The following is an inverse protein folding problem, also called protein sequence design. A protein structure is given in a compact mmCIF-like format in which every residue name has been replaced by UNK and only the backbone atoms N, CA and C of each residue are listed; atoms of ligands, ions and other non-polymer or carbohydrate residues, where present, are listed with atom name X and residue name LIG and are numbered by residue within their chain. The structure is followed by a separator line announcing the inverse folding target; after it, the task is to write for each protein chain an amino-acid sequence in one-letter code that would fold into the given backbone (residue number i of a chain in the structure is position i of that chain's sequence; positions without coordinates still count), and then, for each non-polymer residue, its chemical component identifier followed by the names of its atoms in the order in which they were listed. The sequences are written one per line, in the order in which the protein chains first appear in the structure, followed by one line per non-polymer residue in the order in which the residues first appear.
data_IF_535062879318
#
_entry.id   IF_535062879318
#
_cell.length_a   1.000
_cell.length_b   1.000
_cell.length_c   1.000
_cell.angle_alpha   90.00
_cell.angle_beta   90.00
_cell.angle_gamma   90.00
#
_symmetry.space_group_name_H-M   'P 1'
#
loop_
_entity.id
_entity.type
_entity.pdbx_description
1 polymer ?
#
# COMPACT_ATOMS: atom_id res chain seq x y z
N UNK A 1 2.42 -23.87 34.14
CA UNK A 1 3.07 -22.69 32.76
C UNK A 1 2.15 -23.22 31.42
N UNK A 2 2.39 -24.05 30.79
CA UNK A 2 1.88 -24.56 29.89
C UNK A 2 0.02 -24.23 29.66
N UNK A 3 -0.60 -24.72 30.49
CA UNK A 3 -2.19 -24.28 30.90
C UNK A 3 -2.26 -22.90 30.87
N UNK A 4 -1.19 -21.66 31.54
CA UNK A 4 -1.26 -20.36 31.06
C UNK A 4 -1.41 -20.01 29.73
N UNK A 5 -0.14 -20.62 29.01
CA UNK A 5 -0.20 -20.72 27.65
C UNK A 5 -1.61 -20.72 26.67
N UNK A 6 -2.42 -21.79 26.99
CA UNK A 6 -3.50 -22.64 26.41
C UNK A 6 -4.83 -21.89 26.94
N UNK A 7 -4.73 -21.29 27.96
CA UNK A 7 -5.97 -20.07 28.42
C UNK A 7 -5.72 -18.11 27.72
N UNK A 8 -4.24 -18.42 27.10
CA UNK A 8 -3.91 -16.96 26.13
C UNK A 8 -4.61 -17.42 25.04
N UNK A 9 -4.55 -18.56 24.09
CA UNK A 9 -4.39 -18.75 23.31
C UNK A 9 -6.79 -18.94 23.18
N UNK A 10 -6.93 -19.34 23.91
CA UNK A 10 -8.51 -19.68 24.23
C UNK A 10 -9.20 -18.24 24.06
N UNK A 11 -8.68 -17.27 24.93
CA UNK A 11 -8.81 -15.95 24.96
C UNK A 11 -8.34 -15.04 23.84
N UNK A 12 -7.93 -15.66 23.40
CA UNK A 12 -7.94 -14.91 21.90
C UNK A 12 -8.54 -15.15 20.90
N UNK A 13 -8.57 -16.96 20.71
CA UNK A 13 -10.09 -17.65 19.93
C UNK A 13 -11.38 -16.79 20.14
N UNK A 14 -11.52 -16.47 22.06
CA UNK A 14 -12.74 -16.43 21.95
C UNK A 14 -13.09 -14.85 21.56
N UNK A 15 -12.07 -13.93 21.93
CA UNK A 15 -12.35 -12.48 21.85
C UNK A 15 -12.22 -12.22 20.84
N UNK A 16 -11.59 -12.86 19.21
CA UNK A 16 -11.41 -12.75 18.02
C UNK A 16 -13.16 -12.98 17.80
N UNK A 17 -13.35 -14.01 17.97
CA UNK A 17 -14.99 -14.52 17.52
C UNK A 17 -16.03 -13.87 17.70
N UNK A 18 -16.18 -13.29 19.23
CA UNK A 18 -16.76 -12.73 19.64
C UNK A 18 -16.96 -10.75 19.17
N UNK A 19 -15.54 -10.35 18.96
CA UNK A 19 -15.58 -8.70 18.47
C UNK A 19 -15.37 -8.97 17.42
N UNK A 20 -14.79 -9.40 16.46
CA UNK A 20 -14.03 -9.17 14.74
C UNK A 20 -15.33 -9.84 14.06
N UNK A 21 -14.91 -11.60 14.44
CA UNK A 21 -15.97 -12.08 13.19
C UNK A 21 -17.54 -12.21 13.73
N UNK A 22 -17.68 -11.38 14.46
CA UNK A 22 -19.41 -10.94 14.37
C UNK A 22 -19.22 -10.03 13.54
N UNK A 23 -18.90 -8.85 13.10
CA UNK A 23 -18.78 -8.33 12.22
C UNK A 23 -18.91 -8.27 10.77
N UNK A 24 -18.33 -9.64 9.99
CA UNK A 24 -18.36 -9.84 9.10
C UNK A 24 -20.00 -10.35 9.29
N UNK A 25 -20.39 -10.18 7.83
CA UNK A 25 -22.15 -10.62 7.43
C UNK A 25 -21.91 -12.12 6.86
N UNK A 26 -22.64 -13.30 7.59
CA UNK A 26 -22.40 -14.56 6.48
C UNK A 26 -22.70 -14.37 4.94
N UNK A 27 -22.14 -14.90 4.69
CA UNK A 27 -22.02 -14.81 3.21
C UNK A 27 -20.41 -14.96 1.81
N UNK A 28 -20.63 -14.75 1.06
CA UNK A 28 -19.35 -14.93 -0.12
C UNK A 28 -18.61 -14.05 -0.63
N UNK A 29 -17.96 -13.23 -0.16
CA UNK A 29 -17.07 -12.06 -0.39
C UNK A 29 -15.89 -12.27 -1.90
N UNK A 30 -15.78 -11.92 -2.96
CA UNK A 30 -14.84 -12.16 -3.61
C UNK A 30 -14.22 -11.00 -4.09
N UNK A 31 -12.74 -10.83 -4.23
CA UNK A 31 -11.57 -9.65 -4.41
C UNK A 31 -10.34 -10.26 -5.12
N UNK A 32 -10.06 -9.54 -5.78
CA UNK A 32 -8.37 -9.92 -5.66
C UNK A 32 -7.52 -8.61 -6.11
N UNK A 33 -6.34 -8.58 -5.96
CA UNK A 33 -5.05 -7.87 -6.86
C UNK A 33 -4.37 -8.28 -7.08
N UNK A 34 -3.03 -7.45 -7.16
CA UNK A 34 -2.35 -8.20 -8.51
C UNK A 34 -0.73 -7.40 -7.85
N UNK A 35 0.58 -8.42 -8.71
CA UNK A 35 1.03 -7.78 -8.65
C UNK A 35 1.79 -7.69 -10.10
N UNK A 36 2.37 -6.84 -10.51
CA UNK A 36 2.99 -6.05 -11.86
C UNK A 36 3.91 -6.42 -12.51
N UNK A 37 4.86 -7.08 -11.78
CA UNK A 37 6.18 -7.36 -12.35
C UNK A 37 7.14 -8.43 -11.67
N UNK A 38 7.55 -9.55 -12.14
CA UNK A 38 7.86 -10.54 -11.10
C UNK A 38 9.79 -10.13 -12.07
N UNK A 39 10.03 -9.20 -12.90
CA UNK A 39 11.46 -9.12 -12.74
C UNK A 39 12.31 -10.28 -13.97
N UNK A 40 11.35 -10.80 -14.59
CA UNK A 40 11.89 -11.39 -15.73
C UNK A 40 11.13 -11.22 -17.16
N UNK A 41 9.85 -11.69 -16.85
CA UNK A 41 9.01 -11.27 -17.97
C UNK A 41 8.30 -9.90 -18.20
N UNK A 42 7.60 -9.35 -19.47
CA UNK A 42 7.14 -7.66 -19.52
C UNK A 42 6.12 -7.61 -18.63
N UNK A 43 5.79 -6.36 -17.65
CA UNK A 43 4.73 -6.20 -16.89
C UNK A 43 3.36 -6.84 -17.25
N UNK A 44 2.77 -7.49 -16.22
CA UNK A 44 1.18 -8.13 -16.85
C UNK A 44 0.86 -8.28 -15.49
N UNK A 45 -0.64 -8.53 -15.14
CA UNK A 45 -1.30 -8.74 -14.03
C UNK A 45 -1.21 -10.05 -13.33
N UNK A 46 -0.33 -10.16 -11.96
CA UNK A 46 0.08 -11.79 -11.36
C UNK A 46 -1.23 -11.68 -10.32
N UNK A 47 -2.16 -11.96 -10.62
CA UNK A 47 -3.54 -12.04 -9.58
C UNK A 47 -3.43 -13.46 -8.62
N UNK A 48 -3.77 -12.29 -7.58
CA UNK A 48 -3.88 -13.07 -6.14
C UNK A 48 -4.92 -12.40 -5.91
N UNK A 49 -6.55 -14.12 -5.41
CA UNK A 49 -7.43 -13.91 -5.37
C UNK A 49 -8.14 -14.61 -3.88
N UNK A 50 -8.55 -14.35 -3.55
CA UNK A 50 -9.46 -14.50 -2.61
C UNK A 50 -10.89 -14.43 -2.23
N UNK A 51 -11.52 -15.75 -2.71
CA UNK A 51 -13.08 -15.93 -1.89
C UNK A 51 -12.52 -16.32 -0.54
N UNK A 52 -13.54 -15.21 -0.32
CA UNK A 52 -13.53 -15.36 1.56
C UNK A 52 -15.25 -15.20 1.55
N UNK A 53 -15.53 -16.87 2.50
CA UNK A 53 -16.98 -17.31 3.07
C UNK A 53 -17.00 -17.30 4.61
N UNK A 54 -17.71 -16.53 4.77
CA UNK A 54 -17.90 -16.21 6.71
C UNK A 54 -19.05 -16.98 6.98
N UNK A 55 -18.80 -18.43 7.93
CA UNK A 55 -19.61 -19.34 8.21
C UNK A 55 -20.44 -18.74 9.52
N UNK A 56 -21.07 -19.60 10.56
CA UNK A 56 -21.23 -18.80 11.73
C UNK A 56 -19.97 -19.22 12.86
N UNK A 57 -19.01 -19.77 12.06
CA UNK A 57 -18.31 -20.54 13.17
C UNK A 57 -16.74 -20.11 13.06
N UNK A 58 -16.45 -19.73 11.42
CA UNK A 58 -15.22 -19.63 10.77
C UNK A 58 -15.26 -18.10 9.96
N UNK A 59 -13.54 -18.17 9.26
CA UNK A 59 -13.70 -17.36 7.82
C UNK A 59 -13.14 -18.72 6.97
N UNK A 60 -13.51 -19.13 6.20
CA UNK A 60 -12.94 -19.63 4.80
C UNK A 60 -12.40 -19.13 3.29
N UNK A 61 -11.23 -18.90 3.61
CA UNK A 61 -10.50 -18.15 2.32
C UNK A 61 -9.58 -18.61 2.07
N UNK A 62 -10.60 -19.15 0.52
CA UNK A 62 -9.65 -20.03 -0.50
C UNK A 62 -9.08 -19.08 -1.61
N UNK A 63 -8.05 -19.58 -1.99
CA UNK A 63 -7.08 -19.06 -3.24
C UNK A 63 -7.17 -19.33 -4.29
N UNK A 64 -8.08 -20.74 -5.14
CA UNK A 64 -8.44 -20.69 -6.00
C UNK A 64 -8.85 -19.35 -7.44
N UNK A 65 -8.15 -19.32 -7.83
CA UNK A 65 -7.89 -17.99 -9.29
C UNK A 65 -6.87 -17.59 -9.02
N UNK A 66 -5.52 -17.33 -7.99
CA UNK A 66 -4.70 -17.27 -7.87
C UNK A 66 -3.60 -17.79 -9.12
N UNK A 67 -2.94 -16.79 -9.54
CA UNK A 67 -2.08 -17.02 -10.85
C UNK A 67 -0.95 -18.10 -10.97
N UNK A 68 -0.50 -18.61 -11.77
CA UNK A 68 0.66 -19.72 -12.29
C UNK A 68 1.84 -19.28 -11.27
N UNK A 69 2.44 -19.95 -11.01
CA UNK A 69 3.43 -19.75 -9.98
C UNK A 69 4.52 -18.67 -11.27
N UNK A 70 5.35 -17.28 -10.82
CA UNK A 70 6.34 -16.54 -11.57
C UNK A 70 7.33 -17.31 -11.68
N UNK A 71 7.89 -17.30 -12.99
CA UNK A 71 9.35 -17.27 -13.56
C UNK A 71 10.16 -16.43 -12.82
N UNK A 72 10.03 -14.92 -12.49
CA UNK A 72 10.86 -14.47 -11.33
C UNK A 72 10.38 -14.54 -10.00
N UNK A 73 11.15 -14.03 -9.00
CA UNK A 73 11.29 -14.47 -7.29
C UNK A 73 10.21 -13.93 -6.67
N UNK A 74 8.92 -13.58 -7.33
CA UNK A 74 7.73 -12.83 -6.56
C UNK A 74 6.90 -14.44 -5.91
N UNK A 75 7.47 -15.70 -5.91
CA UNK A 75 6.58 -17.06 -5.52
C UNK A 75 6.50 -17.27 -4.13
N UNK A 76 5.23 -17.24 -3.44
CA UNK A 76 5.35 -17.56 -2.22
C UNK A 76 4.78 -19.07 -1.59
N UNK A 77 5.48 -19.02 -0.86
CA UNK A 77 4.97 -21.09 -0.44
C UNK A 77 4.09 -20.37 1.11
N UNK A 78 3.21 -20.14 0.59
CA UNK A 78 2.01 -19.89 1.48
C UNK A 78 1.57 -20.94 2.31
N UNK A 79 1.10 -21.90 1.17
CA UNK A 79 0.81 -23.44 1.93
C UNK A 79 1.78 -24.27 2.90
N UNK A 80 2.76 -23.56 3.22
CA UNK A 80 4.14 -24.04 3.95
C UNK A 80 3.10 -24.57 5.87
N UNK A 81 2.92 -25.89 6.30
CA UNK A 81 2.59 -26.13 7.28
C UNK A 81 1.52 -25.99 7.46
N UNK A 82 0.44 -26.31 5.95
CA UNK A 82 -0.59 -26.25 5.78
C UNK A 82 -1.10 -25.14 6.12
N UNK A 83 -0.42 -24.05 5.76
CA UNK A 83 -0.81 -22.41 6.07
C UNK A 83 -0.92 -21.79 7.42
N UNK A 84 -0.46 -22.61 8.20
CA UNK A 84 -0.46 -22.02 9.83
C UNK A 84 -0.15 -20.86 10.32
N UNK A 85 1.21 -20.71 9.30
CA UNK A 85 1.82 -19.02 8.96
C UNK A 85 1.34 -18.02 8.77
N UNK A 86 0.45 -18.49 7.81
CA UNK A 86 -0.29 -17.63 6.87
C UNK A 86 -1.43 -17.28 7.37
N UNK A 87 -2.16 -18.03 7.71
CA UNK A 87 -3.53 -17.59 9.11
C UNK A 87 -2.63 -16.28 9.91
N UNK A 88 -2.02 -16.37 10.91
CA UNK A 88 -1.53 -15.68 11.79
C UNK A 88 -0.73 -14.84 11.10
N UNK A 89 -0.52 -14.53 9.97
CA UNK A 89 -0.07 -13.50 9.38
C UNK A 89 -1.46 -12.55 8.56
N UNK A 90 -2.40 -13.18 8.41
CA UNK A 90 -3.51 -12.53 7.49
C UNK A 90 -4.39 -12.17 8.84
N UNK A 91 -4.35 -12.80 9.86
CA UNK A 91 -5.45 -12.12 11.52
C UNK A 91 -5.40 -10.93 11.70
N UNK A 92 -4.04 -10.24 11.26
CA UNK A 92 -4.23 -8.66 12.00
C UNK A 92 -4.73 -7.83 11.21
N UNK A 93 -5.31 -8.03 10.49
CA UNK A 93 -6.42 -6.93 9.48
C UNK A 93 -7.69 -7.32 10.24
N UNK A 94 -8.37 -8.54 10.64
CA UNK A 94 -9.41 -8.79 11.24
C UNK A 94 -9.58 -7.49 12.17
N UNK A 95 -8.47 -6.62 13.00
CA UNK A 95 -8.65 -6.13 14.09
C UNK A 95 -9.18 -4.35 13.56
N UNK A 96 -9.33 -4.54 12.15
CA UNK A 96 -9.74 -3.46 11.95
C UNK A 96 -10.92 -3.50 12.01
N UNK A 97 -12.09 -4.14 12.41
CA UNK A 97 -13.49 -4.40 12.65
C UNK A 97 -13.71 -4.49 14.11
N UNK A 98 -12.94 -3.79 14.95
CA UNK A 98 -12.92 -3.58 16.45
C UNK A 98 -14.08 -2.16 16.42
N UNK A 99 -14.57 -2.13 17.44
CA UNK A 99 -15.83 -1.04 17.58
C UNK A 99 -14.73 0.75 17.82
N UNK A 100 -13.92 0.08 17.75
CA UNK A 100 -12.70 2.00 18.41
C UNK A 100 -11.54 1.57 17.99
N UNK A 101 -10.78 2.16 17.53
CA UNK A 101 -9.04 2.75 17.04
C UNK A 101 -8.49 2.57 18.34
N UNK A 102 -8.60 2.32 19.86
CA UNK A 102 -8.25 2.05 21.03
C UNK A 102 -8.27 0.66 21.11
N UNK A 103 -9.68 -0.17 20.80
CA UNK A 103 -9.90 -1.23 21.03
C UNK A 103 -9.22 -2.08 19.98
N UNK A 104 -8.71 -1.96 18.68
CA UNK A 104 -8.19 -2.18 18.11
C UNK A 104 -6.41 -2.49 18.30
N UNK A 105 -6.38 -1.59 18.65
CA UNK A 105 -4.89 -1.59 19.17
C UNK A 105 -4.38 -2.49 20.32
N UNK A 106 -5.09 -2.93 21.31
CA UNK A 106 -4.92 -3.92 22.67
C UNK A 106 -5.48 -5.08 22.30
N UNK A 107 -5.77 -5.61 20.76
CA UNK A 107 -6.12 -6.69 20.04
C UNK A 107 -5.10 -7.74 19.45
N UNK A 108 -3.81 -8.29 20.47
CA UNK A 108 -2.93 -8.90 19.77
C UNK A 108 -3.38 -10.30 19.20
N UNK A 109 -2.85 -10.86 18.38
CA UNK A 109 -2.42 -11.78 17.66
C UNK A 109 -1.81 -12.47 17.85
N UNK A 110 -2.24 -14.19 17.97
CA UNK A 110 -1.80 -15.59 18.75
C UNK A 110 -2.22 -16.55 17.59
N UNK A 111 -1.66 -17.94 18.20
CA UNK A 111 -2.31 -18.92 17.72
C UNK A 111 -3.44 -19.41 18.07
N UNK A 112 -4.35 -18.66 18.67
CA UNK A 112 -5.58 -18.72 19.05
C UNK A 112 -6.44 -18.03 17.73
N UNK A 113 -6.28 -18.05 16.88
CA UNK A 113 -6.71 -17.39 15.33
C UNK A 113 -6.63 -18.21 14.69
N UNK A 114 -5.59 -19.44 14.58
CA UNK A 114 -5.68 -20.68 13.86
C UNK A 114 -7.28 -20.89 13.32
N UNK A 115 -7.74 -22.09 14.75
CA UNK A 115 -9.23 -22.09 14.44
C UNK A 115 -10.03 -21.46 13.95
N UNK A 116 -10.18 -20.50 13.79
CA UNK A 116 -11.12 -19.34 13.07
C UNK A 116 -10.54 -19.41 11.74
N UNK A 117 -9.97 -19.66 10.89
CA UNK A 117 -9.79 -19.95 9.96
C UNK A 117 -9.16 -21.05 9.04
N UNK A 118 -9.81 -21.48 8.28
CA UNK A 118 -9.99 -22.46 7.12
C UNK A 118 -9.11 -21.53 5.91
N UNK A 119 -8.05 -22.32 5.62
CA UNK A 119 -7.48 -21.85 4.29
C UNK A 119 -7.31 -23.06 3.08
N UNK A 120 -8.12 -22.46 2.23
CA UNK A 120 -8.11 -23.83 0.93
C UNK A 120 -6.98 -23.08 -0.65
N UNK A 121 -5.87 -23.93 -0.20
CA UNK A 121 -4.82 -23.79 -1.43
C UNK A 121 -5.59 -24.53 -2.61
N UNK A 122 -4.81 -23.73 -4.06
CA UNK A 122 -5.06 -24.27 -5.58
C UNK A 122 -4.12 -25.29 -5.48
N UNK A 123 -4.39 -26.13 -6.19
CA UNK A 123 -3.25 -27.29 -6.67
C UNK A 123 -2.10 -26.85 -6.70
N UNK A 124 -0.80 -27.30 -6.48
CA UNK A 124 0.54 -26.70 -6.63
C UNK A 124 1.66 -26.52 -8.22
N UNK A 125 1.98 -25.04 -8.09
CA UNK A 125 2.20 -24.78 -9.72
C UNK A 125 1.47 -23.04 -9.51
N UNK A 126 1.19 -22.58 -8.30
CA UNK A 126 0.56 -21.30 -7.98
C UNK A 126 1.55 -20.38 -7.37
N UNK A 127 1.18 -18.92 -7.55
CA UNK A 127 2.11 -17.78 -6.66
C UNK A 127 2.37 -18.36 -5.29
N UNK A 128 1.19 -19.03 -4.85
CA UNK A 128 1.00 -19.21 -3.36
C UNK A 128 1.18 -20.70 -3.11
N UNK A 129 1.14 -21.65 -4.19
CA UNK A 129 2.07 -23.15 -3.89
C UNK A 129 2.88 -23.50 -4.40
N UNK A 130 4.11 -23.22 -4.94
CA UNK A 130 4.90 -23.00 -6.04
C UNK A 130 5.78 -24.00 -5.90
N UNK A 131 5.93 -24.71 -6.75
CA UNK A 131 6.98 -26.17 -7.04
C UNK A 131 8.31 -25.95 -7.47
N UNK A 132 8.98 -26.27 -6.44
CA UNK A 132 10.84 -26.10 -6.61
C UNK A 132 11.26 -26.38 -8.24
N UNK A 133 11.97 -25.55 -8.67
CA UNK A 133 12.98 -24.61 -8.21
C UNK A 133 12.49 -22.96 -8.39
N UNK A 134 11.15 -23.00 -8.45
CA UNK A 134 10.77 -21.49 -8.67
C UNK A 134 11.10 -20.83 -7.11
N UNK A 135 11.64 -19.54 -7.78
CA UNK A 135 12.17 -18.87 -6.90
C UNK A 135 11.12 -17.71 -5.82
N UNK A 136 11.96 -17.55 -4.77
CA UNK A 136 10.64 -17.20 -3.77
C UNK A 136 11.83 -15.55 -2.82
N UNK A 137 12.92 -15.03 -3.70
CA UNK A 137 13.77 -14.02 -2.75
C UNK A 137 12.50 -12.68 -2.72
N UNK A 138 11.85 -12.40 -3.35
CA UNK A 138 10.58 -10.97 -3.79
C UNK A 138 9.29 -11.67 -3.04
N UNK A 139 9.19 -13.30 -2.38
CA UNK A 139 7.84 -13.62 -2.08
C UNK A 139 7.12 -12.76 -1.22
N UNK A 140 7.73 -11.38 -0.79
CA UNK A 140 7.35 -10.41 0.14
C UNK A 140 5.95 -9.43 -0.52
N UNK A 141 6.01 -9.33 -2.04
CA UNK A 141 5.42 -8.28 -2.89
C UNK A 141 3.93 -9.50 -2.67
N UNK A 142 3.95 -10.89 -3.01
CA UNK A 142 2.79 -11.59 -2.77
C UNK A 142 2.23 -11.89 -1.01
N UNK A 143 3.02 -12.15 -0.63
CA UNK A 143 2.77 -11.78 1.02
C UNK A 143 2.07 -10.84 2.08
N UNK A 144 2.54 -9.78 1.52
CA UNK A 144 1.77 -8.18 1.77
C UNK A 144 0.54 -8.01 1.32
N UNK A 145 0.76 -8.44 -0.41
CA UNK A 145 -0.61 -7.92 -1.19
C UNK A 145 -1.82 -9.17 -0.60
N UNK A 146 -1.66 -9.83 0.19
CA UNK A 146 -2.80 -10.75 0.24
C UNK A 146 -3.46 -10.23 1.95
N UNK A 147 -2.55 -9.37 2.66
CA UNK A 147 -2.97 -8.20 3.67
C UNK A 147 -4.40 -7.05 2.97
N UNK A 148 -3.76 -6.82 1.88
CA UNK A 148 -4.69 -6.14 1.09
C UNK A 148 -6.18 -6.79 0.63
N UNK A 149 -5.84 -7.78 0.31
CA UNK A 149 -6.81 -8.40 -0.63
C UNK A 149 -8.18 -8.83 0.23
N UNK A 150 -7.41 -9.70 1.79
CA UNK A 150 -8.00 -10.13 2.46
C UNK A 150 -8.91 -9.09 3.12
N UNK A 151 -8.32 -7.42 3.21
CA UNK A 151 -9.00 -6.36 3.98
C UNK A 151 -9.87 -5.93 2.50
N UNK A 152 -9.82 -5.57 1.15
CA UNK A 152 -11.02 -5.74 0.14
C UNK A 152 -11.60 -6.92 0.44
N UNK A 153 -11.83 -8.11 0.54
CA UNK A 153 -12.80 -9.28 0.70
C UNK A 153 -13.83 -8.38 1.98
N UNK A 154 -13.37 -8.27 3.13
CA UNK A 154 -13.92 -7.90 4.14
C UNK A 154 -14.54 -6.57 3.86
N UNK A 155 -13.75 -5.54 3.17
CA UNK A 155 -14.57 -4.27 2.74
C UNK A 155 -15.49 -4.08 2.33
N UNK A 156 -15.92 -5.46 1.02
CA UNK A 156 -17.31 -6.07 0.74
C UNK A 156 -18.57 -5.96 1.77
N UNK A 157 -17.79 -7.18 2.37
CA UNK A 157 -18.77 -7.45 3.50
C UNK A 157 -19.19 -6.64 4.68
N UNK A 158 -18.69 -5.46 4.98
CA UNK A 158 -18.76 -3.83 5.78
C UNK A 158 -19.08 -2.91 5.30
N UNK A 159 -19.28 -3.21 3.96
CA UNK A 159 -19.78 -1.94 3.14
C UNK A 159 -18.38 -0.53 3.52
N UNK A 160 -17.56 -1.23 3.25
CA UNK A 160 -15.96 -0.32 3.08
C UNK A 160 -16.02 0.42 4.81
N UNK A 161 -16.51 -0.32 5.74
CA UNK A 161 -16.02 0.06 7.44
C UNK A 161 -14.95 -0.07 7.29
N UNK A 162 -13.49 -0.19 6.55
CA UNK A 162 -11.60 -0.58 6.99
C UNK A 162 -11.39 0.18 5.99
N UNK A 163 -10.09 0.51 6.78
CA UNK A 163 -9.11 1.33 5.92
C UNK A 163 -8.88 0.68 4.19
N UNK A 164 -8.98 1.69 3.38
CA UNK A 164 -8.20 1.65 2.29
C UNK A 164 -6.87 1.14 2.07
N UNK A 165 -6.21 0.64 0.79
CA UNK A 165 -4.66 0.13 0.55
C UNK A 165 -3.92 0.75 1.22
N UNK A 166 -2.62 0.40 1.38
CA UNK A 166 -1.56 0.77 1.93
C UNK A 166 -0.34 1.11 1.43
N UNK A 167 0.73 1.63 1.77
CA UNK A 167 2.51 1.33 1.30
C UNK A 167 2.46 -0.20 1.69
N UNK A 168 3.41 -0.82 1.69
CA UNK A 168 3.69 -1.99 2.67
C UNK A 168 5.42 -2.21 2.26
N UNK A 169 6.10 -3.12 1.65
CA UNK A 169 7.89 -3.27 1.72
C UNK A 169 8.85 -3.24 0.67
N UNK A 170 9.43 -1.85 0.68
CA UNK A 170 10.18 -1.63 -0.75
C UNK A 170 11.41 -1.49 -0.45
N UNK A 171 12.36 -1.66 -1.20
CA UNK A 171 14.14 -1.46 -0.66
C UNK A 171 14.74 -1.09 -1.52
N UNK A 172 15.29 0.05 -1.70
CA UNK A 172 16.37 0.51 -2.58
C UNK A 172 17.59 0.57 -1.86
N UNK A 173 18.62 0.49 -2.71
CA UNK A 173 20.12 1.02 -2.64
C UNK A 173 20.77 1.10 -3.87
N UNK A 174 22.15 1.62 -2.76
CA UNK A 174 23.04 1.77 -3.93
C UNK A 174 24.59 0.97 -3.11
N UNK A 175 25.19 0.55 -4.36
CA UNK A 175 26.30 0.03 -4.11
C UNK A 175 27.92 0.14 -5.22
N UNK A 176 29.13 0.00 -4.34
CA UNK A 176 30.21 0.41 -5.69
C UNK A 176 31.02 0.30 -4.36
N UNK A 177 32.12 0.82 -4.98
CA UNK A 177 33.64 1.44 -3.99
C UNK A 177 33.29 2.94 -3.21
N UNK A 178 34.22 2.72 -1.79
CA UNK A 178 33.81 4.12 -1.15
C UNK A 178 35.24 4.86 -1.73
N UNK A 179 35.88 5.65 -0.62
CA UNK A 179 37.09 6.87 -1.02
C UNK A 179 37.98 6.16 -0.57
N UNK A 180 37.95 4.75 -0.02
CA UNK A 180 39.18 3.65 0.60
C UNK A 180 39.15 2.88 -0.74
N UNK A 181 38.55 2.45 -1.53
CA UNK A 181 38.17 1.62 -2.32
C UNK A 181 37.81 0.28 -1.48
N UNK A 182 37.15 -0.02 -0.19
CA UNK A 182 36.14 -1.05 0.43
C UNK A 182 34.71 -1.10 -0.85
N UNK A 183 33.99 -2.45 -0.47
CA UNK A 183 33.01 -2.75 -0.97
C UNK A 183 31.87 -1.76 -0.32
N UNK A 184 30.71 -1.10 -0.48
CA UNK A 184 29.79 -0.93 0.40
C UNK A 184 28.35 -1.28 -0.55
N UNK A 185 27.70 -1.96 0.68
CA UNK A 185 26.10 -2.05 -0.12
C UNK A 185 25.32 -0.94 1.12
N UNK A 186 24.64 -0.07 1.00
CA UNK A 186 23.48 0.50 1.35
C UNK A 186 22.42 0.23 0.91
N UNK A 187 21.64 -0.39 1.47
CA UNK A 187 19.95 -0.49 1.67
C UNK A 187 19.16 -0.17 2.44
N UNK A 188 18.25 0.70 1.95
CA UNK A 188 17.28 1.06 2.93
C UNK A 188 15.66 0.77 2.62
N UNK A 189 15.03 0.56 3.54
CA UNK A 189 13.58 0.10 3.63
C UNK A 189 13.01 1.18 4.14
N UNK A 190 12.01 1.91 2.94
CA UNK A 190 10.87 2.91 3.43
C UNK A 190 9.61 2.88 3.44
N UNK A 191 9.05 3.32 4.60
CA UNK A 191 7.41 3.08 4.52
C UNK A 191 7.03 4.01 3.54
N UNK A 192 5.28 4.50 3.87
CA UNK A 192 4.56 5.59 3.16
C UNK A 192 3.25 5.74 3.94
N UNK A 193 2.32 5.75 3.00
CA UNK A 193 1.29 6.24 3.31
C UNK A 193 0.38 4.98 4.00
N UNK A 194 0.04 5.26 4.87
CA UNK A 194 -1.39 4.05 5.32
C UNK A 194 -2.75 4.60 4.67
N UNK A 195 -3.58 3.66 4.31
CA UNK A 195 -4.90 3.61 3.85
C UNK A 195 -5.64 5.11 4.50
N UNK A 196 -6.31 5.27 3.80
CA UNK A 196 -7.58 6.68 4.68
C UNK A 196 -8.78 5.24 5.29
N UNK A 197 -8.99 6.22 6.62
CA UNK A 197 -9.86 5.32 7.31
C UNK A 197 -11.27 5.49 7.43
N UNK A 198 -11.85 5.16 7.83
CA UNK A 198 -13.17 5.44 7.86
C UNK A 198 -13.91 6.28 8.30
N UNK A 199 -12.89 6.75 9.46
CA UNK A 199 -12.85 7.37 10.79
C UNK A 199 -11.87 8.93 10.88
N UNK A 200 -10.66 8.54 9.99
CA UNK A 200 -9.68 9.30 10.02
C UNK A 200 -9.20 9.59 8.94
N UNK A 201 -8.18 10.47 8.28
CA UNK A 201 -6.77 10.59 7.86
C UNK A 201 -5.92 9.22 7.69
N UNK A 202 -5.21 8.80 6.56
CA UNK A 202 -4.25 8.10 6.42
C UNK A 202 -2.98 8.46 7.35
N UNK A 203 -2.13 7.49 8.32
CA UNK A 203 -1.25 8.25 8.90
C UNK A 203 0.22 8.41 7.82
N UNK A 204 0.86 9.17 7.53
CA UNK A 204 1.92 9.83 6.70
C UNK A 204 3.35 9.28 6.83
N UNK A 205 3.86 8.36 5.86
CA UNK A 205 5.16 8.14 6.23
C UNK A 205 5.70 7.08 7.41
N UNK A 206 4.60 5.80 7.41
CA UNK A 206 4.11 5.21 8.27
C UNK A 206 4.81 3.09 7.80
N UNK A 207 5.47 2.40 8.49
CA UNK A 207 5.75 1.40 8.07
C UNK A 207 4.91 0.33 8.40
N UNK A 208 4.52 -0.93 7.29
CA UNK A 208 3.94 -2.19 8.26
C UNK A 208 4.14 -3.24 9.39
N UNK A 209 5.28 -2.92 8.78
CA UNK A 209 6.67 -3.57 10.15
C UNK A 209 6.53 -2.80 11.22
N UNK A 210 6.11 -3.68 12.60
CA UNK A 210 6.58 -2.80 13.65
C UNK A 210 7.97 -2.16 14.31
N UNK A 211 8.29 -1.29 14.33
CA UNK A 211 9.42 -0.58 14.67
C UNK A 211 10.38 -0.76 13.80
N UNK A 212 10.14 -0.93 12.78
CA UNK A 212 10.90 -0.45 11.61
C UNK A 212 10.85 1.12 11.50
N UNK A 213 12.23 1.70 11.09
CA UNK A 213 13.34 2.54 11.34
C UNK A 213 13.86 3.24 9.85
N UNK A 214 13.56 4.48 9.48
CA UNK A 214 14.44 5.12 8.48
C UNK A 214 16.04 5.22 8.76
N UNK A 215 16.28 4.97 7.89
CA UNK A 215 18.00 5.21 7.76
C UNK A 215 18.28 7.28 8.27
N UNK A 216 18.90 7.05 9.22
CA UNK A 216 19.03 8.67 9.80
C UNK A 216 19.81 9.36 8.74
N UNK A 217 19.97 10.90 8.08
CA UNK A 217 20.53 11.55 7.23
C UNK A 217 22.13 11.26 7.64
N UNK A 218 22.12 11.62 8.68
CA UNK A 218 23.62 11.35 9.11
C UNK A 218 24.21 10.57 9.67
N UNK A 219 23.47 8.87 9.13
CA UNK A 219 24.29 7.64 9.49
C UNK A 219 24.48 7.39 7.51
N UNK A 220 23.31 8.10 7.20
CA UNK A 220 23.80 7.63 5.61
C UNK A 220 24.90 7.99 5.20
N UNK A 221 25.20 9.83 5.82
CA UNK A 221 26.27 10.60 4.97
C UNK A 221 27.83 10.22 5.75
N UNK A 222 27.74 9.52 6.56
CA UNK A 222 29.11 9.02 7.47
C UNK A 222 29.53 7.96 6.73
N UNK A 223 28.52 7.01 6.53
CA UNK A 223 29.15 5.59 6.13
C UNK A 223 29.00 5.32 4.89
N UNK A 224 28.36 6.16 3.76
CA UNK A 224 28.21 5.34 2.30
C UNK A 224 28.31 6.78 1.84
N UNK A 225 28.93 6.80 0.70
CA UNK A 225 29.34 7.66 -0.43
C UNK A 225 27.90 8.60 -0.77
N UNK A 226 27.23 9.44 -0.48
CA UNK A 226 25.74 9.67 -0.67
C UNK A 226 25.61 10.74 0.37
N UNK A 227 25.05 11.86 -0.19
CA UNK A 227 24.51 13.28 0.71
C UNK A 227 23.12 13.04 0.24
N UNK A 228 22.18 12.91 1.34
CA UNK A 228 21.13 13.27 1.28
C UNK A 228 20.38 14.97 1.49
N UNK A 229 20.05 15.45 0.33
CA UNK A 229 19.52 16.50 -0.32
C UNK A 229 18.39 16.60 0.16
N UNK A 230 17.85 15.95 0.33
CA UNK A 230 15.76 16.36 0.80
C UNK A 230 15.58 14.92 1.11
N UNK A 231 14.84 15.01 2.20
CA UNK A 231 14.06 14.45 2.81
C UNK A 231 12.70 15.07 2.92
N UNK A 232 11.45 14.86 2.86
CA UNK A 232 10.65 15.07 2.50
C UNK A 232 9.03 14.41 2.82
N UNK A 233 7.58 14.86 2.96
CA UNK A 233 6.72 14.01 2.84
C UNK A 233 6.65 14.30 0.93
N UNK A 234 6.16 13.16 0.42
CA UNK A 234 6.12 13.39 -1.70
C UNK A 234 4.51 14.29 -1.21
N UNK A 235 4.19 15.30 -1.91
CA UNK A 235 2.80 16.17 -2.28
C UNK A 235 2.29 15.12 -3.19
N UNK A 236 0.84 15.29 -2.77
CA UNK A 236 0.28 14.70 -3.71
C UNK A 236 0.15 13.19 -3.72
N UNK A 237 0.32 12.35 -2.77
CA UNK A 237 0.98 10.66 -3.06
C UNK A 237 0.33 10.16 -2.28
N UNK A 238 -0.53 10.62 -1.65
CA UNK A 238 -1.84 10.23 -0.84
C UNK A 238 -2.61 10.05 -1.71
N UNK A 239 -3.81 9.05 -1.84
CA UNK A 239 -5.02 8.95 -2.53
C UNK A 239 -6.01 10.02 -1.79
N UNK A 240 -6.74 10.77 -2.90
CA UNK A 240 -7.23 11.47 -2.41
C UNK A 240 -9.21 10.81 -1.83
N UNK A 241 -9.43 11.60 -0.73
CA UNK A 241 -10.91 10.68 -0.07
C UNK A 241 -11.44 11.90 0.59
N UNK A 242 -12.58 11.24 0.90
CA UNK A 242 -13.75 11.84 2.62
C UNK A 242 -12.18 12.03 3.60
N UNK A 243 -11.24 11.28 3.85
CA UNK A 243 -10.42 10.86 4.36
C UNK A 243 -9.31 10.73 3.75
N UNK A 244 -8.51 11.51 3.83
CA UNK A 244 -7.13 11.24 2.85
C UNK A 244 -6.34 9.95 3.13
N UNK A 245 -5.42 9.29 2.06
CA UNK A 245 -4.79 8.40 2.26
C UNK A 245 -3.42 8.74 2.76
N UNK A 246 -2.43 8.58 3.32
CA UNK A 246 -0.98 8.76 4.20
C UNK A 246 -0.56 9.27 2.74
N UNK A 247 0.82 10.17 3.13
CA UNK A 247 1.48 10.35 1.94
C UNK A 247 2.79 9.81 2.18
N UNK A 248 3.32 9.16 1.32
CA UNK A 248 4.50 8.52 1.32
C UNK A 248 5.95 9.75 1.15
N UNK A 249 6.91 8.95 1.55
CA UNK A 249 8.61 9.59 1.53
C UNK A 249 8.78 10.30 0.15
N UNK A 250 9.76 11.74 -0.17
CA UNK A 250 10.36 11.85 -1.18
C UNK A 250 11.82 12.03 -0.53
N UNK A 251 12.62 11.42 -0.83
CA UNK A 251 13.66 11.09 -0.43
C UNK A 251 14.96 11.32 -1.91
N UNK A 252 15.67 12.31 -1.61
CA UNK A 252 16.76 12.41 -2.81
C UNK A 252 18.09 12.33 -2.24
N UNK A 253 18.81 11.56 -3.00
CA UNK A 253 20.76 11.20 -2.80
C UNK A 253 21.23 12.09 -3.87
N UNK A 254 22.06 12.37 -3.45
CA UNK A 254 23.44 13.44 -4.26
C UNK A 254 24.57 11.67 -4.27
N UNK A 255 24.59 11.09 -5.62
CA UNK A 255 25.72 10.34 -5.19
C UNK A 255 27.18 10.96 -5.29
N UNK A 256 28.14 10.93 -4.68
CA UNK A 256 29.68 10.96 -4.44
C UNK A 256 30.56 10.67 -4.94
N UNK A 257 30.12 9.47 -5.65
CA UNK A 257 31.17 8.32 -5.82
C UNK A 257 30.17 7.46 -7.70
N UNK A 258 30.80 7.19 -8.50
CA UNK A 258 30.38 6.09 -9.11
C UNK A 258 29.58 4.75 -8.65
N UNK A 259 28.48 4.63 -8.99
CA UNK A 259 27.87 3.36 -7.93
C UNK A 259 26.77 2.47 -8.91
N UNK A 260 26.58 1.67 -8.36
CA UNK A 260 25.24 1.04 -8.74
C UNK A 260 23.70 1.34 -8.35
N UNK A 261 23.44 1.77 -8.74
CA UNK A 261 21.49 1.37 -8.39
C UNK A 261 20.84 0.50 -7.86
N UNK A 262 20.17 -0.21 -7.19
CA UNK A 262 18.98 -1.28 -6.94
C UNK A 262 17.92 -0.75 -6.19
N UNK A 263 16.77 -1.27 -6.91
CA UNK A 263 15.36 -1.39 -6.10
C UNK A 263 14.98 -2.78 -6.79
N UNK A 264 14.03 -3.05 -5.54
CA UNK A 264 13.05 -3.99 -5.28
C UNK A 264 12.20 -3.17 -4.70
N UNK A 265 11.31 -2.74 -5.33
CA UNK A 265 9.59 -2.51 -5.42
C UNK A 265 8.52 -2.86 -6.56
N UNK A 266 6.87 -3.07 -5.98
CA UNK A 266 6.10 -3.31 -6.47
C UNK A 266 5.37 -1.82 -6.31
N UNK A 267 4.22 -1.60 -7.20
CA UNK A 267 3.20 -0.51 -7.33
C UNK A 267 3.97 0.14 -7.88
N UNK A 268 5.32 0.32 -8.92
CA UNK A 268 5.48 1.60 -9.68
C UNK A 268 4.76 1.40 -11.09
N UNK A 269 3.51 0.48 -11.09
CA UNK A 269 2.65 0.61 -11.80
C UNK A 269 0.75 0.95 -11.75
N UNK A 270 1.09 -0.08 -10.89
CA UNK A 270 -0.34 -0.29 -9.98
C UNK A 270 -0.09 0.59 -8.91
N UNK A 271 -0.97 1.61 -8.37
CA UNK A 271 -1.48 2.14 -7.02
C UNK A 271 -2.07 1.34 -6.22
N UNK A 272 -1.69 1.97 -5.08
CA UNK A 272 -2.81 1.33 -3.38
C UNK A 272 -4.25 1.84 -3.77
N UNK A 273 -5.28 1.01 -3.75
CA UNK A 273 -6.08 1.25 -4.09
C UNK A 273 -6.97 2.54 -3.30
N UNK A 274 -7.84 3.00 -3.60
CA UNK A 274 -8.29 3.68 -2.83
C UNK A 274 -9.94 2.85 -2.54
N UNK A 275 -10.83 3.66 -1.20
CA UNK A 275 -12.33 2.56 -1.25
C UNK A 275 -13.60 3.72 -1.17
N UNK A 276 -14.78 2.95 -1.12
CA UNK A 276 -16.10 3.85 -0.82
C UNK A 276 -16.32 5.13 -1.88
N UNK A 277 -15.69 5.56 -3.01
CA UNK A 277 -15.09 6.33 -3.58
C UNK A 277 -14.13 7.49 -3.65
N UNK A 278 -13.13 7.17 -2.69
CA UNK A 278 -11.54 7.35 -2.52
C UNK A 278 -11.11 6.91 -3.83
N UNK A 279 -10.25 7.80 -4.11
CA UNK A 279 -8.87 7.21 -4.82
C UNK A 279 -7.91 6.90 -4.88
N UNK A 280 -7.33 6.29 -5.32
CA UNK A 280 -5.30 5.28 -5.46
C UNK A 280 -4.88 6.58 -5.48
N UNK A 281 -3.65 5.19 -4.75
CA UNK A 281 -2.81 6.70 -4.35
C UNK A 281 -1.83 7.21 -5.48
N UNK A 282 -0.71 7.95 -5.62
CA UNK A 282 0.44 7.90 -6.20
C UNK A 282 1.43 6.92 -6.39
N UNK A 283 1.76 6.44 -7.75
CA UNK A 283 2.74 4.63 -7.58
C UNK A 283 4.15 4.94 -6.76
N UNK A 284 5.07 4.40 -6.99
CA UNK A 284 6.12 4.41 -6.52
C UNK A 284 6.83 4.75 -7.82
N UNK A 285 8.05 5.51 -7.21
CA UNK A 285 8.92 6.04 -8.47
C UNK A 285 10.19 6.13 -8.27
N UNK A 286 10.81 6.09 -9.05
CA UNK A 286 12.59 6.35 -8.82
C UNK A 286 13.13 6.95 -10.22
N UNK A 287 13.26 8.47 -10.02
CA UNK A 287 13.71 8.86 -10.85
C UNK A 287 15.27 9.85 -10.44
N UNK A 288 15.82 9.26 -11.79
CA UNK A 288 17.80 9.88 -11.87
C UNK A 288 17.58 10.85 -12.19
N UNK A 289 18.66 11.85 -12.05
CA UNK A 289 19.07 13.07 -12.65
C UNK A 289 17.30 13.93 -12.66
N UNK A 290 16.96 13.81 -11.54
CA UNK A 290 15.38 15.08 -11.71
C UNK A 290 15.81 16.46 -11.88
N UNK A 291 14.86 16.76 -13.24
CA UNK A 291 15.08 18.31 -13.62
C UNK A 291 16.46 18.43 -14.54
N UNK A 292 17.49 17.28 -14.95
CA UNK A 292 18.73 17.40 -15.35
C UNK A 292 18.66 16.70 -16.77
N UNK A 293 19.44 16.90 -17.25
CA UNK A 293 19.80 16.62 -19.10
C UNK A 293 19.61 14.84 -19.23
N UNK A 294 19.71 14.20 -17.95
CA UNK A 294 19.73 12.61 -17.91
C UNK A 294 18.60 11.98 -17.08
N UNK A 295 17.50 12.88 -17.42
CA UNK A 295 16.24 12.52 -16.39
C UNK A 295 15.68 11.29 -17.02
N UNK A 296 15.40 10.27 -16.29
CA UNK A 296 14.92 8.92 -16.29
C UNK A 296 13.99 8.65 -15.10
N UNK A 297 13.13 7.85 -15.53
CA UNK A 297 12.23 6.71 -14.54
C UNK A 297 12.55 5.59 -14.24
N UNK A 298 12.96 4.68 -13.39
CA UNK A 298 13.41 3.60 -13.44
C UNK A 298 12.62 2.51 -13.00
N UNK A 299 12.44 1.59 -13.43
CA UNK A 299 11.29 0.07 -13.12
C UNK A 299 11.47 0.16 -11.73
N UNK A 300 10.41 -0.90 -10.94
CA UNK A 300 9.85 -0.66 -9.97
C UNK A 300 11.55 -2.16 -9.46
N UNK A 301 11.21 -3.33 -10.52
CA UNK A 301 12.64 -3.94 -9.89
C UNK A 301 13.73 -3.67 -11.00
N UNK A 302 14.83 -3.56 -10.29
CA UNK A 302 16.39 -2.92 -11.07
C UNK A 302 17.20 -3.28 -10.19
N UNK A 303 18.19 -3.91 -11.22
CA UNK A 303 19.86 -4.74 -10.42
C UNK A 303 20.93 -3.76 -10.84
N UNK A 304 21.68 -3.27 -10.46
CA UNK A 304 22.99 -3.03 -11.28
C UNK A 304 22.96 -2.09 -11.89
N UNK A 305 22.01 -0.75 -11.72
CA UNK A 305 21.86 0.16 -12.28
C UNK A 305 23.00 1.64 -12.48
N UNK A 306 24.15 1.96 -13.32
CA UNK A 306 25.16 2.91 -13.33
C UNK A 306 24.57 4.29 -13.02
N UNK A 307 24.92 4.52 -11.85
CA UNK A 307 24.69 6.29 -11.30
C UNK A 307 26.25 6.78 -11.29
N UNK A 308 26.39 7.22 -11.96
CA UNK A 308 28.08 8.60 -11.96
C UNK A 308 27.98 9.10 -11.38
N UNK A 309 29.03 9.75 -10.07
CA UNK A 309 28.99 10.85 -9.32
C UNK A 309 28.14 11.57 -9.89
N UNK A 310 27.76 12.86 -9.20
CA UNK A 310 27.18 13.64 -8.80
C UNK A 310 25.97 13.75 -9.36
N UNK A 311 25.39 12.65 -9.84
CA UNK A 311 23.76 12.59 -9.85
C UNK A 311 23.02 12.73 -9.01
N UNK A 312 21.78 12.96 -9.13
CA UNK A 312 20.79 12.83 -7.66
C UNK A 312 19.49 12.04 -8.23
N UNK A 313 19.48 11.10 -6.93
CA UNK A 313 18.46 10.34 -7.18
C UNK A 313 17.34 10.70 -6.44
N UNK A 314 16.27 10.55 -7.04
CA UNK A 314 14.84 10.62 -6.34
C UNK A 314 14.04 9.39 -6.16
N UNK A 315 14.07 8.87 -4.43
CA UNK A 315 12.85 7.77 -4.20
C UNK A 315 11.57 8.35 -3.70
N UNK A 316 10.69 7.67 -4.36
CA UNK A 316 9.14 8.45 -3.95
C UNK A 316 8.60 7.23 -3.79
N UNK A 317 7.90 6.94 -2.72
CA UNK A 317 6.96 5.76 -1.72
C UNK A 317 5.59 6.02 -2.26
N UNK A 318 5.20 4.96 -2.06
CA UNK A 318 3.67 4.98 -2.63
C UNK A 318 2.87 5.99 -1.24
N UNK A 319 1.75 7.02 -1.81
CA UNK A 319 1.11 6.81 -0.46
C UNK A 319 -0.15 5.51 -0.26
N UNK A 320 -1.26 5.79 0.64
CA UNK A 320 -2.18 5.55 0.38
C UNK A 320 -3.03 5.86 -0.30
N UNK A 321 -4.42 4.47 -0.27
CA UNK A 321 -5.41 5.34 -1.04
C UNK A 321 -6.35 5.83 -0.17
N UNK A 322 -6.93 6.49 -0.74
CA UNK A 322 -7.55 7.54 0.05
C UNK A 322 -9.57 6.39 0.34
N UNK A 323 -10.05 7.05 1.53
CA UNK A 323 -11.80 6.18 1.85
C UNK A 323 -12.66 7.59 1.61
N UNK A 324 -13.85 7.03 0.99
CA UNK A 324 -14.84 8.45 0.90
C UNK A 324 -14.30 9.06 -0.41
N UNK A 325 -16.14 9.55 -0.67
CA UNK A 325 -15.48 10.52 -1.80
C UNK A 325 -14.67 11.92 -1.54
N UNK A 326 -13.70 12.47 -2.05
CA UNK A 326 -12.90 13.51 -1.98
C UNK A 326 -14.21 14.59 -1.96
N UNK A 327 -15.05 14.79 -2.83
CA UNK A 327 -16.13 16.17 -3.08
C UNK A 327 -16.79 16.22 -1.74
N UNK A 328 -16.37 15.03 -0.84
CA UNK A 328 -17.12 15.15 0.56
C UNK A 328 -16.59 16.17 1.85
N UNK A 329 -15.23 15.66 1.31
CA UNK A 329 -14.02 16.21 2.27
C UNK A 329 -14.32 18.06 2.67
N UNK A 330 -14.32 18.20 4.13
CA UNK A 330 -14.58 19.49 4.66
C UNK A 330 -13.48 20.16 3.77
N UNK A 331 -13.96 21.13 3.06
CA UNK A 331 -12.95 21.90 2.48
C UNK A 331 -11.32 23.23 3.54
N UNK A 332 -12.31 23.09 4.61
CA UNK A 332 -10.89 23.96 5.68
C UNK A 332 -9.86 23.06 5.63
N UNK A 333 -10.34 21.64 5.50
CA UNK A 333 -9.20 20.25 5.86
C UNK A 333 -8.18 20.44 4.49
N UNK A 334 -8.84 20.79 3.41
CA UNK A 334 -8.29 20.50 2.34
C UNK A 334 -7.10 21.66 2.13
N UNK A 335 -7.74 23.54 2.75
CA UNK A 335 -7.09 24.24 2.78
C UNK A 335 -5.71 24.10 3.73
N UNK A 336 -5.85 23.43 4.19
CA UNK A 336 -4.99 23.29 5.81
C UNK A 336 -3.16 21.86 5.09
N UNK A 337 -4.28 21.26 4.35
CA UNK A 337 -3.15 20.28 3.41
C UNK A 337 -2.84 21.04 2.46
N UNK A 338 -3.50 22.02 2.01
CA UNK A 338 -2.31 22.97 1.22
C UNK A 338 -0.99 24.09 1.60
N UNK A 339 -1.86 24.52 2.46
CA UNK A 339 -0.48 25.06 3.55
C UNK A 339 -0.02 24.38 4.06
N UNK A 340 0.02 23.01 4.35
CA UNK A 340 1.43 21.91 4.82
C UNK A 340 1.84 20.97 4.08
N UNK A 341 1.49 21.38 2.67
CA UNK A 341 2.39 21.37 1.33
C UNK A 341 1.82 19.47 1.54
N UNK A 342 0.87 19.44 1.72
CA UNK A 342 0.33 17.44 1.54
C UNK A 342 -0.35 17.37 0.33
N UNK A 343 -1.33 18.30 -0.14
CA UNK A 343 -2.12 18.28 -1.26
C UNK A 343 -1.59 19.44 -2.12
N UNK A 344 -1.31 19.60 -3.34
CA UNK A 344 -1.15 20.74 -4.08
C UNK A 344 -2.47 21.41 -4.61
N UNK A 345 -1.79 22.84 -4.76
CA UNK A 345 -3.25 23.46 -5.12
C UNK A 345 -3.83 23.04 -6.54
N UNK A 346 -3.35 22.41 -7.57
CA UNK A 346 -3.76 21.99 -8.36
C UNK A 346 -4.89 20.78 -8.06
N UNK A 347 -4.60 19.50 -6.92
CA UNK A 347 -5.20 18.74 -6.85
C UNK A 347 -6.16 19.05 -6.08
N UNK A 348 -6.40 19.88 -4.79
CA UNK A 348 -7.25 20.85 -4.14
C UNK A 348 -8.47 20.91 -5.19
N UNK A 349 -8.06 21.24 -6.31
CA UNK A 349 -9.15 21.83 -7.42
C UNK A 349 -9.81 20.28 -8.07
N UNK A 350 -8.59 20.28 -8.60
CA UNK A 350 -9.07 18.53 -9.76
C UNK A 350 -9.77 17.50 -8.74
N UNK A 351 -9.10 17.16 -7.68
CA UNK A 351 -9.53 16.06 -6.61
C UNK A 351 -10.94 16.24 -5.88
N UNK A 352 -10.22 17.57 -5.22
CA UNK A 352 -11.51 17.52 -3.98
C UNK A 352 -12.63 18.53 -4.52
N UNK A 353 -12.24 19.36 -5.34
CA UNK A 353 -13.89 20.48 -5.74
C UNK A 353 -13.17 21.75 -5.31
N UNK A 354 -11.96 21.89 -4.94
CA UNK A 354 -11.98 23.05 -3.97
C UNK A 354 -10.96 24.21 -4.57
N UNK A 355 -11.58 25.35 -5.04
CA UNK A 355 -11.27 26.82 -5.19
C UNK A 355 -10.81 27.41 -4.31
N UNK A 356 -9.41 27.45 -4.09
CA UNK A 356 -8.54 28.80 -3.07
C UNK A 356 -7.87 29.91 -4.12
N UNK A 357 -8.47 30.50 -2.86
CA UNK A 357 -7.64 32.29 -2.76
C UNK A 357 -6.59 32.82 -2.48
N UNK A 358 -6.01 33.32 -2.11
CA UNK A 358 -4.91 33.78 -1.38
C UNK A 358 -5.15 34.52 0.17
N UNK A 359 -5.65 34.53 1.04
CA UNK A 359 -5.42 36.25 1.84
C UNK A 359 -4.75 36.80 2.18
N UNK A 360 -4.75 37.55 3.02
CA UNK A 360 -3.69 38.89 3.12
C UNK A 360 -2.29 38.76 3.87
N UNK A 361 -1.84 37.04 4.38
CA UNK A 361 -0.73 37.14 4.79
C UNK A 361 0.10 35.63 3.78
N UNK A 362 -0.60 35.60 2.81
CA UNK A 362 -0.27 34.45 1.45
C UNK A 362 -0.60 33.05 1.96
N UNK A 363 -1.46 32.94 2.79
CA UNK A 363 -2.24 31.40 2.78
C UNK A 363 -3.19 30.95 2.30
N UNK A 364 -3.71 29.84 1.90
CA UNK A 364 -4.81 29.55 1.21
C UNK A 364 -6.24 29.85 1.42
N UNK A 365 -6.83 30.20 1.05
CA UNK A 365 -8.58 30.42 1.97
C UNK A 365 -9.24 29.99 0.52
N UNK A 366 -10.13 29.09 1.55
CA UNK A 366 -11.01 28.70 0.61
C UNK A 366 -12.52 29.52 0.03
N UNK A 367 -12.60 29.68 -1.71
CA UNK A 367 -13.84 30.15 -1.93
C UNK A 367 -15.02 29.44 -1.67
N UNK A 368 -15.77 29.73 -0.95
CA UNK A 368 -17.43 29.25 -0.84
C UNK A 368 -17.83 28.55 -1.87
N UNK A 369 -18.64 30.15 -2.55
CA UNK A 369 -19.50 29.46 -3.85
C UNK A 369 -19.05 29.13 -4.77
N UNK A 370 -17.70 29.54 -5.12
CA UNK A 370 -16.97 28.55 -6.36
C UNK A 370 -16.54 27.25 -5.96
N UNK A 371 -16.08 26.95 -4.92
CA UNK A 371 -16.33 25.54 -4.55
C UNK A 371 -17.39 24.68 -4.70
N UNK A 372 -18.63 25.29 -3.99
CA UNK A 372 -19.75 24.80 -4.40
C UNK A 372 -20.17 24.54 -5.56
N UNK A 373 -20.09 25.75 -6.62
CA UNK A 373 -20.82 25.34 -8.10
C UNK A 373 -18.92 24.48 -8.61
N UNK A 374 -17.90 24.29 -8.15
CA UNK A 374 -16.76 23.47 -8.70
C UNK A 374 -17.63 22.11 -8.40
N UNK A 375 -18.10 21.86 -7.13
CA UNK A 375 -18.18 20.40 -7.15
C UNK A 375 -19.64 19.90 -7.54
N UNK A 376 -20.33 20.78 -7.44
CA UNK A 376 -21.93 20.72 -8.33
C UNK A 376 -21.62 19.71 -9.80
N UNK A 377 -20.47 20.49 -10.46
CA UNK A 377 -20.07 20.27 -11.68
C UNK A 377 -19.36 18.86 -12.14
N UNK A 378 -18.54 19.07 -10.81
CA UNK A 378 -17.34 18.13 -10.69
C UNK A 378 -18.82 16.18 -10.45
N UNK A 379 -19.64 16.93 -10.01
CA UNK A 379 -20.48 15.51 -9.26
C UNK A 379 -21.51 15.10 -10.75
N UNK A 380 -21.48 16.10 -11.22
CA UNK A 380 -22.68 15.80 -12.39
C UNK A 380 -22.14 15.54 -13.49
N UNK A 381 -20.87 15.42 -13.74
CA UNK A 381 -20.20 14.71 -14.57
C UNK A 381 -19.13 13.19 -14.46
N UNK A 382 -19.98 12.75 -13.15
CA UNK A 382 -19.56 11.58 -13.02
C UNK A 382 -20.32 10.06 -13.34
N UNK A 383 -19.97 9.60 -13.36
CA UNK A 383 -20.43 8.04 -13.77
C UNK A 383 -20.59 7.35 -12.19
N UNK A 384 -21.01 6.03 -12.18
CA UNK A 384 -20.87 5.31 -11.06
C UNK A 384 -19.50 4.78 -10.55
N UNK A 385 -19.25 5.05 -9.55
CA UNK A 385 -18.30 4.72 -8.79
C UNK A 385 -17.95 2.97 -8.39
N UNK A 386 -16.82 2.28 -8.88
CA UNK A 386 -16.66 1.29 -7.62
C UNK A 386 -16.77 1.28 -6.49
N UNK A 387 -17.06 0.26 -5.53
CA UNK A 387 -16.59 0.38 -4.39
C UNK A 387 -14.48 0.77 -4.13
N UNK A 388 -13.82 0.18 -5.29
CA UNK A 388 -12.71 0.34 -5.25
C UNK A 388 -12.25 0.63 -6.22
N UNK A 389 -10.90 1.71 -6.01
CA UNK A 389 -10.27 2.22 -7.35
C UNK A 389 -9.53 2.19 -7.41
N UNK A 390 -8.56 1.44 -8.30
CA UNK A 390 -7.49 0.86 -8.66
C UNK A 390 -5.90 2.04 -9.26
N UNK A 391 -6.55 2.71 -9.40
CA UNK A 391 -5.66 3.99 -10.69
C UNK A 391 -5.83 3.70 -11.72
N UNK A 392 -5.15 4.75 -12.20
CA UNK A 392 -4.62 4.73 -13.88
C UNK A 392 -3.71 3.27 -14.27
N UNK A 393 -2.80 2.91 -13.20
CA UNK A 393 -2.10 1.88 -13.56
C UNK A 393 -2.77 0.72 -14.24
N UNK A 394 -3.69 0.26 -13.16
CA UNK A 394 -4.50 -0.73 -14.19
C UNK A 394 -4.95 -0.55 -15.07
N UNK A 395 -5.72 0.61 -15.79
CA UNK A 395 -6.19 0.51 -17.11
C UNK A 395 -4.94 -0.06 -17.97
N UNK A 396 -3.66 0.29 -17.83
CA UNK A 396 -2.47 -0.04 -18.62
C UNK A 396 -2.57 -1.50 -18.86
N UNK A 397 -2.47 -1.84 -17.91
CA UNK A 397 -1.94 -3.28 -17.66
C UNK A 397 -3.15 -4.33 -18.02
N UNK A 398 -4.54 -4.34 -17.80
CA UNK A 398 -5.98 -4.39 -18.01
C UNK A 398 -6.66 -4.44 -19.18
N UNK A 399 -6.24 -2.73 -20.16
CA UNK A 399 -7.15 -2.57 -20.80
C UNK A 399 -8.37 -1.95 -20.76
N UNK A 400 -8.99 -1.80 -19.33
CA UNK A 400 -10.02 -1.51 -18.56
C UNK A 400 -10.18 -1.06 -17.49
N UNK A 401 -10.98 -0.05 -16.70
CA UNK A 401 -10.86 0.76 -15.83
C UNK A 401 -11.09 -0.26 -14.57
N UNK A 402 -11.79 -1.04 -14.49
CA UNK A 402 -11.95 -1.60 -13.44
C UNK A 402 -12.08 -3.47 -13.65
N UNK A 403 -11.67 -4.05 -12.70
CA UNK A 403 -12.30 -5.50 -12.38
C UNK A 403 -13.93 -5.97 -12.02
N UNK A 404 -14.25 -6.69 -12.42
CA UNK A 404 -16.08 -7.12 -12.44
C UNK A 404 -15.90 -7.79 -10.86
N UNK A 405 -15.33 -7.71 -9.76
CA UNK A 405 -14.86 -7.78 -8.62
C UNK A 405 -14.88 -6.10 -8.26
N UNK A 406 -14.42 -5.12 -8.50
CA UNK A 406 -14.23 -3.93 -7.77
C UNK A 406 -15.73 -3.37 -7.52
N UNK A 407 -16.92 -4.01 -7.80
CA UNK A 407 -18.35 -3.52 -7.62
C UNK A 407 -18.58 -4.67 -6.48
N UNK A 408 -19.59 -4.01 -5.50
CA UNK A 408 -20.72 -4.87 -4.63
C UNK A 408 -22.04 -5.24 -5.46
N UNK A 409 -22.10 -6.09 -5.53
CA UNK A 409 -23.27 -7.07 -6.20
C UNK A 409 -24.66 -6.23 -5.74
#
# INVERSE_FOLDING_TARGET
VEGCFDAILDRTTETFRRELLSRIPEGTYVWEDYAEHDGVDPPRLHTQRITLTRTPDRLVIDFTGTSPQAKGPINHAGNYADGVFLKKWLAPILRNLADTPERMAELDVNEGVVPLIELRFPPPGTLLTPVFPAPTNARTFVILRLLGILAGAIAKAVDGRIPADQETIRYTGFHGLDDEGEFYLMREVLGGGSGGRWYADGSDTVHVVPDSKNLPAEFTETRFPLRVERLALATDSGGPGYRRGGLGYLKEFRVLRDSSFLCVADRAILSCWGLRGGKASAPFRVTIDPGGANERVLPGLVDDEPIPAGTLVRVETTGGGGWGDPLEREPELVALDVLQGKVSARSAREDYGIVLATNADGEPRVEAAATMTLRERLRSSRGPQPLFDRGPGYRTLAGVDHADVDFVP
#
